data_IF_887419363487
#
_entry.id   IF_887419363487
#
_cell.length_a   1.000
_cell.length_b   1.000
_cell.length_c   1.000
_cell.angle_alpha   90.00
_cell.angle_beta   90.00
_cell.angle_gamma   90.00
#
_symmetry.space_group_name_H-M   'P 1'
#
loop_
_entity.id
_entity.type
_entity.pdbx_description
1 polymer ?
#
# COMPACT_ATOMS: atom_id res chain seq x y z
N UNK A 1 -8.74 14.94 27.36
CA UNK A 1 -9.91 15.22 27.16
C UNK A 1 -9.73 14.21 25.59
N UNK A 2 -10.81 13.97 24.71
CA UNK A 2 -10.46 13.73 23.30
C UNK A 2 -10.10 14.45 22.22
N UNK A 3 -9.33 13.54 21.05
CA UNK A 3 -9.02 14.40 20.21
C UNK A 3 -9.38 13.68 19.01
N UNK A 4 -9.03 14.06 17.51
CA UNK A 4 -9.75 13.57 16.39
C UNK A 4 -8.46 13.47 15.37
N UNK A 5 -7.89 11.87 15.08
CA UNK A 5 -7.09 11.25 13.72
C UNK A 5 -7.91 11.00 12.90
N UNK A 6 -7.44 11.76 11.92
CA UNK A 6 -7.68 11.02 10.47
C UNK A 6 -6.67 10.41 9.50
N UNK A 7 -6.85 9.57 8.95
CA UNK A 7 -6.03 8.71 7.87
C UNK A 7 -7.03 8.88 6.38
N UNK A 8 -6.41 8.51 5.45
CA UNK A 8 -7.39 8.84 4.45
C UNK A 8 -6.41 7.44 3.08
N UNK A 9 -7.24 6.83 2.47
CA UNK A 9 -7.00 6.04 1.69
C UNK A 9 -7.53 6.09 -0.09
N UNK A 10 -6.77 5.91 -1.03
CA UNK A 10 -7.17 5.89 -2.50
C UNK A 10 -7.35 4.56 -2.94
N UNK A 11 -7.95 4.58 -4.29
CA UNK A 11 -8.34 3.61 -4.94
C UNK A 11 -7.29 3.18 -5.54
N UNK A 12 -7.36 1.71 -6.30
CA UNK A 12 -6.36 1.24 -7.55
C UNK A 12 -6.18 2.11 -8.47
N UNK A 13 -7.81 3.03 -8.77
CA UNK A 13 -7.76 3.87 -9.55
C UNK A 13 -6.82 5.48 -9.90
N UNK A 14 -6.41 5.50 -8.46
CA UNK A 14 -5.96 7.17 -8.43
C UNK A 14 -4.73 6.76 -9.55
N UNK A 15 -4.27 8.30 -9.98
CA UNK A 15 -3.12 8.33 -10.44
C UNK A 15 -1.68 7.69 -10.26
N UNK A 16 -1.13 8.26 -8.95
CA UNK A 16 -0.27 7.50 -8.22
C UNK A 16 -0.43 6.17 -8.03
N UNK A 17 -1.62 5.21 -7.27
CA UNK A 17 -1.79 4.14 -7.79
C UNK A 17 -1.56 3.45 -9.32
N UNK A 18 -1.88 3.81 -10.22
CA UNK A 18 -1.81 2.92 -11.06
C UNK A 18 -0.05 3.24 -11.68
N UNK A 19 0.52 4.36 -11.46
CA UNK A 19 1.77 4.33 -11.47
C UNK A 19 2.86 3.52 -10.41
N UNK A 20 2.50 2.63 -9.27
CA UNK A 20 2.65 2.22 -8.47
C UNK A 20 2.45 0.64 -8.65
N UNK A 21 1.42 0.58 -9.18
CA UNK A 21 1.13 -1.14 -9.81
C UNK A 21 1.32 -1.74 -10.99
N UNK A 22 1.62 -0.31 -11.80
CA UNK A 22 2.81 -0.89 -13.19
C UNK A 22 3.78 -0.86 -13.43
N UNK A 23 4.62 -0.16 -11.96
CA UNK A 23 5.96 -0.53 -11.53
C UNK A 23 6.25 -1.79 -10.55
N UNK A 24 5.33 -2.36 -10.35
CA UNK A 24 5.21 -3.67 -9.49
C UNK A 24 4.73 -4.51 -10.45
N UNK A 25 4.44 -4.66 -11.04
CA UNK A 25 3.83 -5.20 -12.21
C UNK A 25 4.68 -5.96 -13.13
N UNK A 26 5.50 -4.70 -13.83
CA UNK A 26 7.19 -4.82 -14.12
C UNK A 26 7.89 -5.64 -13.57
N UNK A 27 8.04 -4.91 -11.87
CA UNK A 27 9.19 -5.78 -10.99
C UNK A 27 9.00 -7.40 -11.36
N UNK A 28 7.77 -7.64 -10.94
CA UNK A 28 7.12 -8.96 -10.41
C UNK A 28 7.12 -9.46 -11.93
N UNK A 29 7.07 -8.89 -13.15
CA UNK A 29 7.84 -10.17 -14.69
C UNK A 29 8.76 -10.36 -14.46
N UNK A 30 9.78 -9.34 -14.22
CA UNK A 30 11.38 -9.52 -14.18
C UNK A 30 11.87 -10.77 -13.37
N UNK A 31 11.09 -10.81 -11.69
CA UNK A 31 11.38 -11.52 -10.72
C UNK A 31 11.08 -13.08 -11.26
N UNK A 32 9.76 -13.28 -11.64
CA UNK A 32 8.91 -14.19 -12.30
C UNK A 32 10.08 -15.48 -13.19
N UNK A 33 11.24 -14.72 -14.24
CA UNK A 33 11.73 -15.26 -14.85
C UNK A 33 13.55 -14.89 -14.66
N UNK A 34 13.89 -13.99 -13.94
CA UNK A 34 15.39 -13.84 -12.94
C UNK A 34 15.02 -13.45 -11.44
N UNK A 35 14.69 -14.28 -10.66
CA UNK A 35 15.07 -14.00 -9.21
C UNK A 35 16.37 -13.55 -8.87
N UNK A 36 16.91 -13.22 -9.43
CA UNK A 36 18.19 -11.89 -9.11
C UNK A 36 17.92 -10.90 -9.88
N UNK A 37 16.97 -10.53 -10.67
CA UNK A 37 16.81 -9.15 -11.15
C UNK A 37 17.23 -8.47 -10.39
N UNK A 38 17.58 -6.89 -10.48
CA UNK A 38 17.92 -5.49 -9.83
C UNK A 38 16.78 -4.98 -10.45
N UNK A 39 15.77 -4.38 -9.72
CA UNK A 39 14.58 -2.97 -10.42
C UNK A 39 15.26 -2.14 -9.55
N UNK A 40 15.04 -0.80 -10.23
CA UNK A 40 14.53 0.60 -9.17
C UNK A 40 13.67 1.47 -11.12
N UNK A 41 12.60 0.94 -10.43
CA UNK A 41 11.58 1.17 -11.61
C UNK A 41 10.27 1.91 -11.26
N UNK A 42 10.65 3.68 -11.82
CA UNK A 42 9.76 4.43 -11.68
C UNK A 42 8.58 4.86 -12.74
N UNK A 43 7.28 4.87 -12.60
CA UNK A 43 6.08 5.13 -13.62
C UNK A 43 5.65 6.50 -13.56
N UNK A 44 5.44 7.54 -14.71
CA UNK A 44 4.23 8.38 -14.65
C UNK A 44 3.11 8.75 -14.80
N UNK A 45 2.15 8.64 -15.17
CA UNK A 45 0.93 8.76 -15.93
C UNK A 45 0.61 10.01 -16.35
N UNK A 46 -0.48 10.47 -17.18
CA UNK A 46 -1.28 11.89 -17.55
C UNK A 46 -1.98 11.17 -18.24
N UNK A 47 -3.20 12.10 -19.04
CA UNK A 47 -3.65 12.43 -20.14
C UNK A 47 -2.69 11.24 -21.14
N UNK A 48 -3.55 10.34 -21.57
CA UNK A 48 -3.63 10.09 -22.51
C UNK A 48 -1.79 9.04 -22.69
N UNK A 49 -0.96 9.55 -21.50
CA UNK A 49 0.27 8.99 -21.34
C UNK A 49 0.67 8.17 -20.27
N UNK A 50 1.75 7.20 -20.75
CA UNK A 50 2.57 6.63 -19.94
C UNK A 50 4.45 6.91 -19.61
N UNK A 51 5.36 7.21 -18.89
CA UNK A 51 6.20 6.92 -18.98
C UNK A 51 6.53 5.90 -17.77
N UNK A 52 7.97 4.98 -18.21
CA UNK A 52 8.57 4.25 -17.66
C UNK A 52 9.84 4.28 -17.29
N UNK A 53 10.33 4.50 -16.67
CA UNK A 53 11.60 5.11 -16.45
C UNK A 53 12.61 4.20 -15.19
N UNK A 54 14.07 4.41 -15.17
CA UNK A 54 14.40 3.60 -14.13
C UNK A 54 15.96 2.90 -14.49
N UNK A 55 16.30 2.14 -13.80
CA UNK A 55 17.03 1.25 -13.81
C UNK A 55 16.90 -0.16 -13.54
N UNK A 56 17.34 -1.26 -14.56
CA UNK A 56 17.15 -2.51 -14.64
C UNK A 56 18.52 -3.84 -14.76
N UNK A 57 18.90 -4.38 -13.96
CA UNK A 57 19.84 -5.65 -14.68
C UNK A 57 19.31 -6.96 -14.17
N UNK A 58 18.56 -7.40 -15.62
CA UNK A 58 17.93 -8.44 -15.77
C UNK A 58 18.73 -9.56 -16.62
N UNK A 59 18.53 -10.55 -16.60
CA UNK A 59 19.71 -11.45 -18.02
C UNK A 59 17.95 -11.75 -18.75
N UNK A 60 17.11 -11.20 -18.59
CA UNK A 60 15.94 -11.51 -19.10
C UNK A 60 15.23 -10.30 -19.73
N UNK A 61 14.32 -10.22 -20.58
CA UNK A 61 13.66 -9.23 -21.53
C UNK A 61 12.47 -9.32 -21.12
N UNK A 62 11.99 -8.01 -21.09
CA UNK A 62 10.27 -8.13 -20.42
C UNK A 62 9.48 -7.03 -21.63
N UNK A 63 8.40 -7.04 -22.17
CA UNK A 63 7.83 -6.37 -22.67
C UNK A 63 7.06 -5.56 -21.93
N UNK A 64 7.52 -4.04 -21.81
CA UNK A 64 7.31 -3.34 -20.98
C UNK A 64 5.84 -2.79 -21.12
N UNK A 65 5.77 -2.68 -22.53
CA UNK A 65 4.12 -1.79 -22.49
C UNK A 65 3.60 -3.03 -22.51
N UNK A 66 3.10 -4.01 -23.02
CA UNK A 66 2.26 -5.09 -23.05
C UNK A 66 1.63 -4.95 -21.31
N UNK A 67 3.16 -5.69 -20.63
CA UNK A 67 3.01 -5.37 -19.02
C UNK A 67 2.00 -4.09 -18.51
N UNK A 68 2.25 -2.99 -18.91
CA UNK A 68 1.67 -1.89 -18.11
C UNK A 68 0.34 -1.37 -18.86
N UNK A 69 0.21 -2.10 -20.14
CA UNK A 69 -1.49 -2.06 -20.53
C UNK A 69 -2.45 -2.64 -19.83
N UNK A 70 -2.13 -4.40 -19.52
CA UNK A 70 -2.51 -5.46 -18.86
C UNK A 70 -2.89 -4.63 -17.42
N UNK A 71 -1.99 -4.24 -17.25
CA UNK A 71 -2.16 -3.39 -15.56
C UNK A 71 -3.52 -2.12 -15.73
N UNK A 72 -3.36 -1.48 -16.73
CA UNK A 72 -4.01 -0.41 -16.67
C UNK A 72 -5.44 -0.67 -17.10
N UNK A 73 -5.46 -1.86 -18.08
CA UNK A 73 -6.95 -2.31 -18.05
C UNK A 73 -7.34 -3.11 -17.20
N UNK A 74 -6.48 -3.62 -16.03
CA UNK A 74 -7.15 -4.59 -14.84
C UNK A 74 -7.43 -3.88 -13.84
N UNK A 75 -7.21 -3.03 -13.82
CA UNK A 75 -7.53 -1.54 -13.03
C UNK A 75 -8.99 -0.95 -13.06
N UNK A 76 -9.30 -1.15 -14.68
CA UNK A 76 -10.58 -0.85 -15.23
C UNK A 76 -10.44 0.56 -16.24
N UNK A 77 -9.34 1.16 -16.55
CA UNK A 77 -9.11 2.12 -17.54
C UNK A 77 -8.78 1.80 -19.03
N UNK A 78 -10.54 1.25 -19.42
CA UNK A 78 -10.57 0.48 -20.51
C UNK A 78 -11.43 1.12 -21.70
N UNK A 79 -11.83 2.38 -21.33
CA UNK A 79 -12.46 3.51 -22.39
C UNK A 79 -11.86 4.76 -22.52
N UNK A 80 -12.25 5.17 -24.05
CA UNK A 80 -11.54 5.93 -24.76
C UNK A 80 -11.94 7.43 -23.88
N UNK A 81 -13.10 7.53 -23.96
CA UNK A 81 -13.93 8.62 -23.24
C UNK A 81 -12.89 8.76 -21.67
N UNK A 82 -12.72 8.33 -20.91
CA UNK A 82 -11.97 8.53 -19.95
C UNK A 82 -10.45 9.22 -19.96
N UNK A 83 -9.98 9.44 -21.49
CA UNK A 83 -9.06 9.79 -21.87
C UNK A 83 -7.74 9.27 -21.29
N UNK A 84 -7.71 7.87 -20.86
CA UNK A 84 -6.61 7.27 -20.35
C UNK A 84 -6.51 5.93 -20.45
N UNK A 85 -6.44 5.44 -21.37
CA UNK A 85 -6.52 3.78 -21.43
C UNK A 85 -5.75 3.20 -21.77
N UNK A 86 -5.56 1.52 -21.20
CA UNK A 86 -4.88 1.01 -21.81
C UNK A 86 -4.80 0.27 -23.21
N UNK A 87 -5.46 0.66 -23.91
CA UNK A 87 -5.23 -0.11 -25.27
C UNK A 87 -5.40 1.29 -25.97
N UNK A 88 -4.86 2.41 -26.06
CA UNK A 88 -4.81 3.64 -26.88
C UNK A 88 -3.74 4.60 -26.20
N UNK A 89 -3.42 4.43 -25.30
CA UNK A 89 -2.40 5.45 -23.85
C UNK A 89 -1.09 5.18 -24.85
N UNK A 90 -0.34 6.51 -25.01
CA UNK A 90 1.30 6.16 -25.47
C UNK A 90 1.95 5.66 -24.21
N UNK A 91 2.68 5.02 -24.63
CA UNK A 91 3.50 4.19 -23.40
C UNK A 91 4.73 4.54 -23.94
N UNK A 92 6.08 5.23 -23.21
CA UNK A 92 7.54 5.77 -23.01
C UNK A 92 8.19 4.67 -22.75
N UNK A 93 10.05 4.77 -23.14
CA UNK A 93 10.63 3.80 -21.89
C UNK A 93 11.91 4.56 -21.92
N UNK A 94 12.40 4.67 -21.06
CA UNK A 94 13.47 5.39 -20.40
C UNK A 94 14.09 4.32 -19.13
N UNK A 95 14.12 3.08 -19.54
CA UNK A 95 14.95 2.51 -18.88
C UNK A 95 16.50 1.55 -19.57
N UNK A 96 17.32 2.00 -18.43
CA UNK A 96 19.14 1.49 -18.49
C UNK A 96 19.68 0.89 -17.87
N UNK A 97 20.44 0.35 -17.84
CA UNK A 97 21.23 -0.56 -17.03
C UNK A 97 21.36 0.31 -16.01
N UNK A 98 21.93 -0.67 -14.70
CA UNK A 98 22.35 -0.49 -13.16
C UNK A 98 23.69 0.01 -13.52
N UNK A 99 23.83 1.29 -12.48
CA UNK A 99 25.32 1.64 -12.79
C UNK A 99 26.58 0.07 -11.90
N UNK A 100 27.70 0.15 -12.40
CA UNK A 100 28.39 -0.85 -11.71
C UNK A 100 28.43 -0.24 -10.81
N UNK A 101 29.13 1.27 -10.71
CA UNK A 101 29.86 1.65 -9.46
C UNK A 101 28.81 1.04 -8.28
N UNK A 102 27.81 1.47 -7.86
CA UNK A 102 26.39 0.74 -6.83
C UNK A 102 26.75 -0.61 -6.77
N UNK A 103 27.25 -1.38 -7.54
CA UNK A 103 26.96 -2.85 -7.24
C UNK A 103 28.49 -3.38 -6.48
N UNK A 104 29.59 -2.63 -6.81
CA UNK A 104 30.92 -2.98 -5.89
C UNK A 104 30.74 -2.48 -4.63
N UNK A 105 29.82 -1.82 -4.37
CA UNK A 105 29.63 -1.08 -2.70
C UNK A 105 28.58 -2.29 -2.13
N UNK A 106 28.12 -3.06 -3.04
CA UNK A 106 26.69 -3.91 -2.36
C UNK A 106 26.92 -5.61 -2.31
N UNK A 107 27.61 -6.11 -4.03
CA UNK A 107 28.35 -7.37 -4.10
C UNK A 107 30.14 -7.29 -2.89
N UNK A 108 29.97 -7.60 -2.02
CA UNK A 108 31.80 -7.82 -1.07
C UNK A 108 32.12 -9.51 -2.03
N UNK A 109 31.15 -10.20 -2.55
CA UNK A 109 31.67 -11.30 -2.46
C UNK A 109 31.70 -12.38 -1.64
N UNK A 110 30.63 -11.92 -0.18
CA UNK A 110 30.71 -12.77 1.05
C UNK A 110 28.66 -12.29 0.50
N UNK A 111 28.32 -13.21 0.51
CA UNK A 111 26.54 -13.48 0.16
C UNK A 111 25.51 -12.81 1.77
N UNK A 112 26.49 -13.52 2.64
CA UNK A 112 25.85 -13.33 3.83
C UNK A 112 26.02 -11.88 4.54
N UNK A 113 27.17 -11.38 4.05
CA UNK A 113 27.84 -9.71 4.72
C UNK A 113 27.43 -8.56 3.46
N UNK A 114 25.99 -9.12 2.32
CA UNK A 114 25.73 -8.13 1.26
C UNK A 114 25.74 -6.82 2.28
N UNK A 115 26.50 -5.54 2.26
CA UNK A 115 25.76 -4.22 2.48
C UNK A 115 24.78 -3.99 1.87
N UNK A 116 23.80 -3.03 2.55
CA UNK A 116 22.73 -2.12 2.13
C UNK A 116 23.35 -1.42 0.92
N UNK A 117 22.04 -1.31 0.12
CA UNK A 117 22.09 -0.84 -1.81
C UNK A 117 22.18 0.16 -1.19
N UNK A 118 21.89 1.08 -0.12
CA UNK A 118 21.45 2.58 0.08
C UNK A 118 21.48 3.06 1.65
N UNK A 119 21.64 4.25 1.73
CA UNK A 119 21.86 4.85 3.11
C UNK A 119 20.01 4.58 3.73
N UNK A 120 19.22 5.07 4.66
CA UNK A 120 18.41 5.33 4.97
C UNK A 120 18.13 5.14 6.09
N UNK A 121 16.60 5.55 6.58
CA UNK A 121 15.92 5.24 8.07
C UNK A 121 14.46 4.78 7.52
N UNK A 122 14.09 3.23 8.20
CA UNK A 122 12.49 3.11 7.62
C UNK A 122 12.44 2.15 9.00
N UNK A 123 10.90 2.20 9.06
CA UNK A 123 10.38 2.71 9.81
C UNK A 123 9.03 1.67 9.99
N UNK A 124 8.78 0.32 11.00
CA UNK A 124 7.72 -0.51 11.50
C UNK A 124 7.32 0.57 12.54
N UNK A 125 5.45 0.07 12.13
CA UNK A 125 4.70 0.42 13.60
C UNK A 125 3.52 -0.48 13.50
N UNK A 126 3.00 -1.07 14.75
CA UNK A 126 1.86 -1.59 14.78
C UNK A 126 1.17 -1.52 16.17
N UNK A 127 -0.41 -1.30 16.08
CA UNK A 127 -1.01 -1.19 17.31
C UNK A 127 -2.01 -2.21 17.66
N UNK A 128 -2.88 -2.37 18.22
CA UNK A 128 -3.60 -3.76 19.23
C UNK A 128 -5.10 -2.45 18.65
N UNK A 129 -5.51 -1.71 18.01
CA UNK A 129 -6.52 -1.29 17.42
C UNK A 129 -7.17 -2.17 16.79
N UNK A 130 -6.85 -2.94 16.06
CA UNK A 130 -7.28 -3.72 14.84
C UNK A 130 -6.79 -5.39 14.92
N UNK A 131 -7.44 -6.16 14.40
CA UNK A 131 -6.44 -7.11 14.35
C UNK A 131 -6.05 -8.00 13.36
N UNK A 132 -5.39 -6.89 12.24
CA UNK A 132 -4.27 -7.12 12.16
C UNK A 132 -3.23 -6.02 12.75
N UNK A 133 -3.32 -5.35 13.23
CA UNK A 133 -2.31 -4.74 14.33
C UNK A 133 -2.05 -3.51 13.09
N UNK A 134 -3.37 -2.79 12.87
CA UNK A 134 -3.25 -1.36 12.12
C UNK A 134 -3.98 -0.37 13.00
N UNK A 135 -3.48 1.07 12.37
CA UNK A 135 -4.20 2.01 12.80
C UNK A 135 -5.62 1.72 12.11
N UNK A 136 -6.83 1.89 12.86
CA UNK A 136 -8.51 2.03 12.53
C UNK A 136 -8.45 2.71 11.44
N UNK A 137 -7.74 3.99 11.36
CA UNK A 137 -8.34 4.84 10.54
C UNK A 137 -7.88 4.24 9.13
N UNK A 138 -6.79 4.07 9.12
CA UNK A 138 -6.04 4.00 7.90
C UNK A 138 -6.50 2.58 7.24
N UNK A 139 -6.80 1.42 8.22
CA UNK A 139 -7.61 -0.33 7.92
C UNK A 139 -8.79 0.02 7.70
N UNK A 140 -10.06 0.97 8.40
CA UNK A 140 -11.64 1.37 7.64
C UNK A 140 -11.30 1.96 6.17
N UNK A 141 -10.37 3.01 5.98
CA UNK A 141 -10.49 3.81 4.90
C UNK A 141 -9.86 3.08 3.89
N UNK A 142 -8.83 1.95 3.67
CA UNK A 142 -8.60 1.11 2.85
C UNK A 142 -9.68 0.21 2.42
N UNK A 143 -10.14 -0.49 3.48
CA UNK A 143 -11.43 -1.38 3.07
C UNK A 143 -12.63 -0.85 2.27
N UNK A 144 -12.56 0.68 2.99
CA UNK A 144 -14.24 1.57 1.91
C UNK A 144 -13.58 1.31 0.82
N UNK A 145 -12.20 1.80 0.34
CA UNK A 145 -11.78 1.45 -1.08
C UNK A 145 -11.73 0.29 -1.84
N UNK A 146 -11.43 -0.69 -1.30
CA UNK A 146 -11.03 -1.98 -1.68
C UNK A 146 -12.73 -2.41 -2.03
N UNK A 147 -13.52 -2.19 -0.90
CA UNK A 147 -15.10 -2.48 -1.04
C UNK A 147 -15.36 -1.46 -2.16
N UNK A 148 -15.63 -0.08 -2.70
CA UNK A 148 -15.98 0.14 -3.60
C UNK A 148 -15.93 -0.63 -5.01
N UNK A 149 -14.17 -0.58 -4.89
CA UNK A 149 -13.36 -1.39 -6.26
C UNK A 149 -13.84 -2.73 -6.67
N UNK A 150 -14.42 -3.04 -6.04
CA UNK A 150 -14.99 -4.65 -6.03
C UNK A 150 -16.77 -4.39 -5.96
N UNK A 151 -17.23 -3.47 -5.84
CA UNK A 151 -18.59 -2.74 -6.03
C UNK A 151 -18.50 -2.66 -7.91
N UNK A 152 -17.47 -2.14 -8.13
CA UNK A 152 -17.53 -1.78 -9.20
C UNK A 152 -16.87 -2.66 -10.53
N UNK A 153 -15.87 -3.55 -10.10
CA UNK A 153 -15.58 -4.91 -11.00
C UNK A 153 -16.79 -5.84 -10.47
N UNK A 154 -17.71 -5.47 -10.24
CA UNK A 154 -18.68 -6.87 -10.31
C UNK A 154 -20.05 -6.28 -10.83
N UNK A 155 -19.73 -4.97 -11.73
CA UNK A 155 -20.66 -4.81 -12.56
C UNK A 155 -22.24 -4.73 -12.06
N UNK A 156 -22.72 -5.03 -10.84
CA UNK A 156 -23.40 -5.40 -10.28
C UNK A 156 -24.99 -4.22 -9.55
N UNK A 157 -24.57 -3.22 -9.21
CA UNK A 157 -24.65 -2.00 -8.38
C UNK A 157 -23.72 -0.77 -8.34
N UNK A 158 -24.16 0.43 -8.63
CA UNK A 158 -23.25 1.64 -8.91
C UNK A 158 -22.78 1.45 -9.99
N UNK A 159 -23.25 0.95 -11.10
CA UNK A 159 -22.92 0.96 -12.47
C UNK A 159 -21.93 1.99 -13.22
N UNK A 160 -22.11 3.11 -12.59
CA UNK A 160 -21.71 4.93 -13.35
C UNK A 160 -20.60 4.80 -12.52
N UNK A 161 -19.49 3.96 -11.63
CA UNK A 161 -18.33 4.03 -11.08
C UNK A 161 -17.62 4.10 -11.84
N UNK A 162 -16.26 4.77 -11.91
CA UNK A 162 -14.83 4.88 -12.43
C UNK A 162 -13.96 4.49 -11.41
N UNK A 163 -12.75 3.93 -12.34
CA UNK A 163 -11.50 3.55 -11.18
C UNK A 163 -11.14 4.39 -10.30
N UNK A 164 -10.71 5.82 -10.16
CA UNK A 164 -10.43 6.95 -9.53
C UNK A 164 -11.40 7.19 -8.40
N UNK A 165 -10.90 7.02 -7.02
CA UNK A 165 -11.64 6.98 -5.59
C UNK A 165 -10.51 7.95 -4.87
N UNK A 166 -10.90 8.40 -3.65
CA UNK A 166 -10.65 8.73 -2.28
C UNK A 166 -11.64 8.35 -0.99
N UNK A 167 -10.88 8.18 0.02
CA UNK A 167 -11.39 7.73 1.49
C UNK A 167 -10.88 8.80 2.34
N UNK A 168 -11.64 8.64 3.69
CA UNK A 168 -10.96 9.35 4.46
C UNK A 168 -12.12 9.10 5.48
N UNK A 169 -10.97 8.34 6.91
CA UNK A 169 -11.72 8.23 8.14
C UNK A 169 -11.05 8.83 9.19
N UNK A 170 -11.85 9.40 9.65
CA UNK A 170 -11.43 10.33 10.99
C UNK A 170 -12.44 9.41 12.67
N UNK A 171 -11.33 9.53 13.58
CA UNK A 171 -12.10 8.67 14.55
C UNK A 171 -11.63 9.73 15.87
N UNK A 172 -12.57 9.67 16.49
CA UNK A 172 -11.89 10.09 18.18
C UNK A 172 -11.41 9.07 18.96
N UNK A 173 -10.44 9.71 19.88
CA UNK A 173 -9.52 8.95 20.53
C UNK A 173 -9.75 9.16 21.98
N UNK A 174 -9.41 8.62 23.35
CA UNK A 174 -9.73 9.35 24.09
C UNK A 174 -7.85 9.73 24.76
N UNK A 175 -7.74 10.32 25.15
CA UNK A 175 -5.93 10.70 25.83
C UNK A 175 -4.93 9.72 26.09
N UNK A 176 -5.67 8.30 26.16
CA UNK A 176 -4.54 7.07 26.77
C UNK A 176 -4.80 6.33 24.72
N UNK A 177 -4.75 7.14 23.85
CA UNK A 177 -5.07 6.70 22.38
C UNK A 177 -5.41 5.40 22.07
N UNK A 178 -7.21 5.52 22.77
CA UNK A 178 -7.98 4.14 22.77
C UNK A 178 -9.00 4.98 21.61
N UNK A 179 -9.45 4.24 20.69
CA UNK A 179 -10.27 5.35 19.87
C UNK A 179 -11.71 4.97 20.37
N UNK A 180 -12.46 5.79 19.97
CA UNK A 180 -14.01 5.86 20.89
C UNK A 180 -15.01 5.70 19.81
N UNK A 181 -15.29 6.56 18.87
CA UNK A 181 -16.21 6.18 17.48
C UNK A 181 -15.49 7.15 16.50
N UNK A 182 -16.35 6.55 15.33
CA UNK A 182 -15.94 7.59 14.31
C UNK A 182 -16.65 8.42 14.30
N UNK A 183 -15.71 9.65 14.01
CA UNK A 183 -17.05 11.13 13.61
C UNK A 183 -17.02 11.69 12.02
N UNK A 184 -16.25 11.41 10.98
CA UNK A 184 -15.95 11.47 9.98
C UNK A 184 -15.94 10.36 9.11
N UNK A 185 -16.56 10.43 7.88
CA UNK A 185 -16.16 9.16 6.64
C UNK A 185 -16.94 10.40 5.72
N UNK A 186 -15.23 10.55 5.13
CA UNK A 186 -15.31 11.19 3.54
C UNK A 186 -15.18 10.02 2.20
N UNK A 187 -16.28 9.91 1.16
CA UNK A 187 -15.99 9.26 0.17
C UNK A 187 -15.90 9.94 -0.90
N UNK A 188 -14.63 10.35 -2.11
CA UNK A 188 -14.70 11.07 -3.42
C UNK A 188 -14.63 10.05 -4.57
N UNK A 189 -15.28 9.91 -4.99
CA UNK A 189 -15.41 9.16 -6.30
C UNK A 189 -15.50 9.37 -8.18
N UNK A 190 -14.72 9.10 -8.38
CA UNK A 190 -15.33 9.36 -10.19
C UNK A 190 -16.13 8.38 -10.45
N UNK A 191 -17.29 8.97 -11.47
CA UNK A 191 -18.46 8.40 -11.52
C UNK A 191 -18.84 9.07 -13.49
N UNK A 192 -19.93 8.40 -14.03
CA UNK A 192 -19.99 8.50 -15.19
C UNK A 192 -20.93 9.74 -15.23
N UNK A 193 -21.30 10.42 -15.97
CA UNK A 193 -22.08 11.68 -15.89
C UNK A 193 -23.78 11.33 -16.44
N UNK A 194 -23.88 10.43 -15.89
CA UNK A 194 -25.21 9.72 -16.01
C UNK A 194 -26.80 10.13 -15.44
N UNK A 195 -26.44 11.40 -15.11
CA UNK A 195 -27.99 12.07 -15.18
C UNK A 195 -27.89 13.12 -16.09
N UNK A 196 -28.46 13.23 -17.28
CA UNK A 196 -28.67 14.56 -18.22
C UNK A 196 -29.40 15.34 -18.19
N UNK A 197 -29.07 17.06 -17.83
CA UNK A 197 -29.72 17.75 -17.75
C UNK A 197 -30.85 17.79 -18.98
N UNK A 198 -32.00 18.64 -18.70
CA UNK A 198 -33.11 18.69 -19.56
C UNK A 198 -33.20 19.29 -20.75
N UNK A 199 -32.60 20.47 -20.53
CA UNK A 199 -31.99 21.20 -21.33
C UNK A 199 -30.86 21.86 -21.44
N UNK A 200 -29.89 22.66 -22.67
CA UNK A 200 -28.73 23.39 -21.88
C UNK A 200 -28.66 24.30 -21.24
N UNK A 201 -29.43 24.56 -20.34
CA UNK A 201 -29.57 25.72 -19.15
C UNK A 201 -28.34 25.40 -18.13
N UNK A 202 -27.67 26.69 -17.72
CA UNK A 202 -26.73 26.36 -16.43
C UNK A 202 -27.52 25.89 -15.10
N UNK A 203 -28.80 26.42 -15.19
CA UNK A 203 -29.81 25.82 -14.10
C UNK A 203 -29.76 23.74 -14.28
N UNK A 204 -30.04 23.59 -15.36
CA UNK A 204 -30.67 21.95 -16.00
C UNK A 204 -29.49 21.85 -15.33
N UNK A 205 -27.94 22.05 -15.67
CA UNK A 205 -27.08 21.55 -15.45
C UNK A 205 -26.75 21.27 -14.15
N UNK A 206 -26.91 22.21 -13.25
CA UNK A 206 -26.39 21.87 -11.83
C UNK A 206 -27.61 21.47 -11.44
N UNK A 207 -29.09 20.97 -11.59
CA UNK A 207 -29.74 20.25 -11.17
C UNK A 207 -29.55 18.82 -11.13
N UNK A 208 -29.59 18.23 -12.48
CA UNK A 208 -28.29 17.21 -13.06
C UNK A 208 -27.10 16.81 -12.12
N UNK A 209 -26.75 17.76 -11.65
CA UNK A 209 -25.22 17.52 -10.90
C UNK A 209 -25.70 17.01 -9.74
N UNK A 210 -26.50 17.61 -8.93
CA UNK A 210 -26.90 17.74 -7.80
C UNK A 210 -27.95 16.27 -7.69
N UNK A 211 -28.45 16.27 -8.24
CA UNK A 211 -28.83 14.80 -8.41
C UNK A 211 -28.25 13.33 -8.48
N UNK A 212 -27.22 13.47 -9.12
CA UNK A 212 -26.13 12.75 -9.63
C UNK A 212 -25.76 12.54 -7.94
N UNK A 213 -25.11 13.54 -7.00
CA UNK A 213 -24.04 13.37 -6.24
C UNK A 213 -25.32 12.72 -4.97
N UNK A 214 -26.45 13.33 -5.02
CA UNK A 214 -27.66 12.71 -4.19
C UNK A 214 -27.98 11.11 -4.17
N UNK A 215 -27.98 10.61 -5.49
CA UNK A 215 -27.67 9.30 -5.86
C UNK A 215 -26.83 8.20 -5.26
N UNK A 216 -25.53 9.08 -5.39
CA UNK A 216 -24.24 8.64 -5.49
C UNK A 216 -24.44 8.34 -4.01
N UNK A 217 -24.45 9.52 -2.99
CA UNK A 217 -24.66 9.69 -1.16
C UNK A 217 -25.74 8.19 -0.97
N UNK A 218 -26.73 8.69 -1.72
CA UNK A 218 -27.64 7.08 -1.20
C UNK A 218 -27.08 5.83 -1.56
N UNK A 219 -26.36 5.65 -2.32
CA UNK A 219 -25.70 4.14 -2.78
C UNK A 219 -24.42 3.99 -1.71
N UNK A 220 -23.71 5.30 -1.16
CA UNK A 220 -22.94 5.37 -0.22
C UNK A 220 -23.12 4.48 1.00
N UNK A 221 -24.29 5.44 1.37
CA UNK A 221 -25.02 4.33 3.05
C UNK A 221 -25.97 3.40 2.41
N UNK A 222 -26.53 3.15 1.71
CA UNK A 222 -27.57 2.01 1.31
C UNK A 222 -26.85 0.79 0.82
N UNK A 223 -25.72 1.05 0.02
CA UNK A 223 -25.29 -0.34 -0.46
C UNK A 223 -23.22 -0.28 -0.37
N UNK A 224 -22.87 0.65 0.10
CA UNK A 224 -21.23 0.30 0.35
C UNK A 224 -21.00 0.38 1.61
N UNK A 225 -21.65 1.02 2.80
CA UNK A 225 -21.19 1.10 3.98
C UNK A 225 -21.91 -0.33 4.81
N UNK A 226 -22.84 -0.92 4.53
CA UNK A 226 -23.28 -2.28 4.80
C UNK A 226 -22.29 -2.97 3.91
N UNK A 227 -21.60 -3.41 2.89
CA UNK A 227 -21.00 -4.36 2.27
C UNK A 227 -19.54 -4.14 3.36
N UNK A 228 -19.26 -3.38 3.85
CA UNK A 228 -17.95 -2.65 4.75
C UNK A 228 -18.27 -3.36 5.63
N UNK A 229 -19.03 -2.69 6.51
CA UNK A 229 -19.46 -3.47 7.99
C UNK A 229 -19.49 -4.95 7.68
N UNK A 230 -20.27 -5.59 6.79
CA UNK A 230 -19.87 -6.68 6.96
C UNK A 230 -19.09 -7.62 6.77
N UNK A 231 -17.69 -7.10 6.27
CA UNK A 231 -16.41 -7.61 6.23
C UNK A 231 -15.55 -7.42 7.33
N UNK A 232 -15.84 -6.81 8.38
CA UNK A 232 -15.37 -6.25 10.17
C UNK A 232 -15.40 -7.34 10.61
N UNK A 233 -14.86 -7.98 11.09
CA UNK A 233 -14.61 -9.43 12.07
C UNK A 233 -14.84 -9.15 13.59
N UNK A 234 -14.06 -7.89 13.53
CA UNK A 234 -13.81 -7.15 14.77
C UNK A 234 -15.03 -6.46 15.64
N UNK A 235 -15.68 -6.84 16.67
CA UNK A 235 -16.87 -6.32 17.32
C UNK A 235 -15.92 -4.92 17.81
N UNK A 236 -14.85 -4.55 18.68
CA UNK A 236 -14.32 -3.44 18.72
C UNK A 236 -14.29 -2.33 17.67
N UNK A 237 -14.23 -2.84 16.49
CA UNK A 237 -14.49 -2.10 15.14
C UNK A 237 -15.75 -1.73 14.75
N UNK A 238 -16.40 -2.60 15.12
CA UNK A 238 -18.08 -2.50 14.96
C UNK A 238 -18.59 -1.26 15.77
N UNK A 239 -18.04 -1.44 17.17
CA UNK A 239 -18.49 -0.96 17.87
C UNK A 239 -17.67 0.63 18.31
N UNK A 240 -17.63 0.92 16.76
CA UNK A 240 -17.07 2.36 16.58
C UNK A 240 -17.76 3.07 15.35
N UNK A 241 -18.69 2.26 15.32
CA UNK A 241 -19.84 2.76 14.55
C UNK A 241 -21.23 3.33 15.04
N UNK A 242 -20.91 4.52 15.78
CA UNK A 242 -22.18 4.80 16.23
C UNK A 242 -22.79 5.67 15.84
N UNK A 243 -24.11 5.90 16.53
CA UNK A 243 -24.66 7.39 15.68
C UNK A 243 -24.19 8.50 15.84
N UNK A 244 -24.20 9.51 14.52
CA UNK A 244 -23.83 10.96 14.51
C UNK A 244 -22.61 10.94 13.62
N UNK A 245 -22.38 9.83 13.02
CA UNK A 245 -21.10 9.95 11.97
C UNK A 245 -21.58 10.63 10.97
N UNK A 246 -20.63 12.01 10.64
CA UNK A 246 -20.89 12.57 9.27
C UNK A 246 -20.33 12.02 8.40
N UNK A 247 -20.83 11.67 7.16
CA UNK A 247 -20.87 10.99 6.07
C UNK A 247 -20.81 12.01 5.23
N UNK A 248 -19.22 12.74 4.43
CA UNK A 248 -19.19 13.71 3.02
C UNK A 248 -18.95 12.84 1.86
N UNK A 249 -20.00 13.10 0.76
CA UNK A 249 -19.67 12.00 -0.67
C UNK A 249 -20.02 12.96 -1.55
N UNK A 250 -18.64 12.32 -2.35
CA UNK A 250 -18.22 14.32 -3.12
C UNK A 250 -18.44 15.17 -2.94
N UNK A 251 -17.85 16.20 -1.55
CA UNK A 251 -18.29 17.38 -1.14
C UNK A 251 -18.10 18.53 -2.19
N UNK A 252 -17.37 18.33 -3.35
CA UNK A 252 -17.00 19.17 -4.07
C UNK A 252 -18.27 19.41 -5.02
N UNK A 253 -19.09 17.96 -5.55
CA UNK A 253 -20.39 18.20 -6.68
C UNK A 253 -19.81 16.93 -7.34
N UNK A 254 -20.06 17.05 -8.71
CA UNK A 254 -19.68 15.94 -9.61
C UNK A 254 -18.09 15.85 -9.70
N UNK A 255 -17.71 14.34 -10.05
CA UNK A 255 -16.39 13.99 -10.02
C UNK A 255 -16.41 13.03 -11.39
N UNK A 256 -16.32 13.64 -12.40
CA UNK A 256 -16.73 12.96 -13.59
C UNK A 256 -15.02 13.07 -14.88
N UNK A 257 -14.23 14.00 -14.38
CA UNK A 257 -12.91 14.02 -14.58
C UNK A 257 -12.11 13.62 -13.33
N UNK A 258 -11.39 12.76 -14.00
CA UNK A 258 -10.34 12.07 -12.91
C UNK A 258 -9.44 10.84 -13.47
N UNK A 259 -8.82 10.33 -12.38
CA UNK A 259 -7.45 9.38 -12.88
C UNK A 259 -6.91 10.08 -13.99
N UNK A 260 -5.71 9.62 -14.51
CA UNK A 260 -4.33 10.25 -15.11
C UNK A 260 -4.78 11.83 -16.16
N UNK A 261 -6.43 11.44 -16.01
CA UNK A 261 -6.70 12.79 -16.97
C UNK A 261 -7.04 13.86 -16.21
N UNK A 262 -7.50 13.80 -15.10
CA UNK A 262 -7.29 14.46 -14.06
C UNK A 262 -6.68 15.25 -13.20
N UNK A 263 -5.63 14.07 -12.90
CA UNK A 263 -4.25 14.52 -12.41
C UNK A 263 -3.23 13.22 -12.68
N UNK A 264 -1.94 13.98 -12.20
CA UNK A 264 -0.84 13.39 -12.81
C UNK A 264 -0.81 12.47 -11.80
N UNK A 265 0.24 10.97 -12.24
CA UNK A 265 0.23 9.94 -11.32
C UNK A 265 1.82 10.04 -10.95
N UNK A 266 2.41 9.54 -9.80
CA UNK A 266 3.89 9.07 -9.95
C UNK A 266 3.98 8.17 -9.19
N UNK A 267 5.10 7.33 -9.32
CA UNK A 267 5.38 6.30 -8.42
C UNK A 267 5.95 6.44 -7.00
N UNK A 268 5.20 6.08 -6.05
CA UNK A 268 5.90 6.56 -4.33
C UNK A 268 5.71 7.68 -4.06
N UNK A 269 4.40 8.57 -4.30
CA UNK A 269 3.72 9.73 -3.91
C UNK A 269 2.54 9.10 -2.83
N UNK A 270 2.50 8.01 -2.97
CA UNK A 270 1.05 7.57 -1.55
C UNK A 270 1.79 7.03 -1.12
N UNK A 271 2.98 7.31 -0.22
CA UNK A 271 4.04 6.59 0.72
C UNK A 271 3.20 6.49 2.31
N UNK A 272 2.57 7.42 2.65
CA UNK A 272 1.70 7.73 3.88
C UNK A 272 0.40 6.34 3.75
N UNK A 273 -0.33 6.39 2.30
CA UNK A 273 -1.68 5.32 2.83
C UNK A 273 -0.94 4.08 2.19
N UNK A 274 0.12 3.82 1.63
CA UNK A 274 1.26 2.62 1.66
C UNK A 274 1.60 1.91 3.12
N UNK A 275 1.52 3.00 4.32
CA UNK A 275 1.91 2.67 5.19
C UNK A 275 1.02 2.12 6.60
N UNK A 276 1.05 3.45 7.56
CA UNK A 276 0.64 3.79 8.58
C UNK A 276 -0.49 4.91 8.57
N UNK A 277 -1.22 5.43 8.02
CA UNK A 277 -1.97 6.74 7.40
C UNK A 277 -1.55 7.77 8.33
N UNK A 278 -0.38 7.90 8.54
CA UNK A 278 0.07 9.27 9.84
C UNK A 278 0.50 8.79 11.42
N UNK A 279 -0.04 7.59 11.44
CA UNK A 279 0.32 7.26 12.72
C UNK A 279 1.51 6.75 13.45
N UNK A 280 2.19 5.92 12.07
CA UNK A 280 3.58 5.61 12.47
C UNK A 280 4.42 6.95 11.58
N UNK A 281 5.82 7.00 11.62
CA UNK A 281 6.89 7.77 11.13
C UNK A 281 6.99 6.80 9.81
N UNK A 282 7.38 7.64 8.62
CA UNK A 282 8.01 7.34 7.56
C UNK A 282 9.42 8.09 7.19
N UNK A 283 10.06 6.81 6.45
CA UNK A 283 11.60 7.40 5.89
C UNK A 283 11.23 8.43 4.80
N UNK A 284 10.75 8.27 3.91
CA UNK A 284 10.74 9.11 3.07
C UNK A 284 10.91 8.20 1.60
N UNK A 285 11.40 6.97 1.52
CA UNK A 285 11.41 5.89 0.31
C UNK A 285 10.41 5.43 -0.27
N UNK A 286 10.14 5.48 -1.20
CA UNK A 286 8.83 4.96 -2.36
C UNK A 286 9.20 3.40 -2.15
N UNK A 287 8.50 2.34 -1.90
CA UNK A 287 8.47 0.87 -2.22
C UNK A 287 8.24 0.14 -3.65
N UNK A 288 7.05 0.60 -4.39
CA UNK A 288 7.08 0.41 -5.59
C UNK A 288 7.63 0.44 -6.58
N UNK A 289 7.93 -0.79 -7.41
CA UNK A 289 9.10 -0.64 -8.57
C UNK A 289 10.88 -1.11 -8.26
N UNK A 290 11.03 -1.14 -6.99
CA UNK A 290 11.65 -1.67 -6.36
C UNK A 290 12.61 -3.10 -6.00
N UNK A 291 13.09 -3.56 -5.82
CA UNK A 291 13.41 -5.11 -5.29
C UNK A 291 14.02 -4.68 -4.08
N UNK A 292 14.24 -6.57 -3.30
CA UNK A 292 14.58 -6.52 -2.40
C UNK A 292 15.80 -6.13 -1.86
N UNK A 293 16.86 -5.99 -2.52
CA UNK A 293 18.17 -5.59 -2.30
C UNK A 293 18.04 -3.96 -1.46
N UNK A 294 16.93 -3.28 -2.51
CA UNK A 294 16.59 -1.69 -2.18
C UNK A 294 16.12 -1.69 -0.37
N UNK A 295 16.81 -1.36 0.63
CA UNK A 295 16.51 -1.59 2.12
C UNK A 295 15.30 -0.35 2.50
N UNK A 296 15.42 0.44 1.36
CA UNK A 296 13.94 1.46 1.23
C UNK A 296 12.29 0.27 1.76
N UNK A 297 12.48 -0.35 0.76
CA UNK A 297 11.69 -1.33 0.91
C UNK A 297 11.83 -2.85 1.31
N UNK A 298 12.90 -3.59 1.68
CA UNK A 298 13.10 -4.15 2.65
C UNK A 298 13.16 -3.94 3.79
N UNK A 299 13.96 -3.50 4.56
CA UNK A 299 13.87 -3.45 6.04
C UNK A 299 12.59 -2.18 6.49
N UNK A 300 11.80 -1.86 5.71
CA UNK A 300 10.25 -1.11 6.23
C UNK A 300 9.49 -2.44 6.63
N UNK A 301 9.40 -3.56 5.91
CA UNK A 301 9.03 -4.50 5.73
C UNK A 301 9.28 -5.43 7.03
N UNK A 302 10.61 -5.62 7.14
CA UNK A 302 11.51 -6.14 8.24
C UNK A 302 10.84 -5.29 9.24
N UNK A 303 11.07 -3.94 9.50
CA UNK A 303 10.32 -3.18 10.60
C UNK A 303 8.89 -3.24 11.39
N UNK A 304 8.42 -3.52 9.95
CA UNK A 304 6.56 -3.92 10.07
C UNK A 304 6.63 -5.73 11.24
N UNK A 305 7.23 -6.32 10.10
CA UNK A 305 7.14 -7.99 10.60
C UNK A 305 8.06 -7.92 12.45
N UNK A 306 8.83 -6.91 12.70
CA UNK A 306 9.02 -6.59 14.19
C UNK A 306 8.23 -6.13 15.06
N UNK A 307 7.38 -5.02 14.79
CA UNK A 307 6.57 -4.18 15.13
C UNK A 307 5.43 -5.47 15.64
N UNK A 308 4.87 -6.12 14.40
CA UNK A 308 3.59 -6.61 15.05
C UNK A 308 4.02 -8.06 15.58
N UNK A 309 5.12 -8.26 15.39
CA UNK A 309 5.21 -9.56 16.09
C UNK A 309 5.43 -9.26 17.71
N UNK A 310 6.38 -7.87 18.28
CA UNK A 310 5.91 -7.69 19.54
C UNK A 310 4.95 -6.62 20.28
N UNK A 311 3.93 -6.09 19.55
CA UNK A 311 2.69 -5.83 20.08
C UNK A 311 2.41 -7.39 19.94
N UNK A 312 2.06 -8.33 19.11
CA UNK A 312 0.92 -9.14 19.56
C UNK A 312 1.14 -10.47 20.31
N UNK A 313 2.98 -10.47 20.94
CA UNK A 313 3.23 -10.96 22.29
C UNK A 313 2.71 -10.41 23.40
N UNK A 314 2.31 -9.15 22.90
CA UNK A 314 2.11 -8.32 24.76
C UNK A 314 2.89 -7.74 25.24
N UNK A 315 4.14 -7.34 24.30
CA UNK A 315 5.17 -6.01 24.72
C UNK A 315 4.68 -5.09 24.89
N UNK A 316 4.05 -4.40 24.16
CA UNK A 316 3.13 -2.98 24.29
C UNK A 316 1.91 -3.04 23.54
N UNK A 317 0.88 -2.31 24.10
CA UNK A 317 -0.13 -1.80 23.16
C UNK A 317 -0.03 -0.95 21.61
N UNK A 318 1.48 -0.62 21.28
CA UNK A 318 1.73 0.14 20.49
C UNK A 318 3.23 0.13 20.67
N UNK A 319 4.28 0.21 19.52
CA UNK A 319 5.11 0.18 19.27
C UNK A 319 5.61 0.56 17.39
N UNK A 320 6.40 1.48 17.95
CA UNK A 320 7.04 1.79 16.37
C UNK A 320 8.73 1.35 16.52
N UNK A 321 9.24 0.93 15.81
CA UNK A 321 10.60 0.46 15.48
C UNK A 321 10.91 1.20 13.99
N UNK A 322 12.01 1.55 14.47
CA UNK A 322 13.55 2.21 13.58
C UNK A 322 14.23 1.16 13.18
N UNK A 323 14.88 1.30 11.81
CA UNK A 323 16.25 0.71 11.26
C UNK A 323 16.96 1.39 10.10
N UNK A 324 17.81 2.12 10.92
CA UNK A 324 18.86 2.53 9.59
C UNK A 324 20.05 2.33 9.58
N UNK A 325 20.39 2.45 8.25
CA UNK A 325 21.53 2.17 7.25
C UNK A 325 22.44 2.81 6.70
N UNK A 326 23.38 2.00 6.52
CA UNK A 326 24.23 3.18 5.84
C UNK A 326 24.72 2.09 4.39
N UNK A 327 25.04 3.04 3.18
CA UNK A 327 25.15 2.14 1.83
C UNK A 327 26.55 1.08 2.34
N UNK A 328 26.63 -0.05 1.56
CA UNK A 328 27.94 -1.21 1.68
C UNK A 328 28.24 -1.38 3.02
N UNK A 329 27.48 -1.31 4.20
CA UNK A 329 27.31 -1.72 5.67
C UNK A 329 26.29 -2.76 5.29
N UNK A 330 26.45 -4.09 6.24
CA UNK A 330 25.40 -4.74 6.23
C UNK A 330 24.37 -4.81 7.89
N UNK A 331 25.15 -4.58 9.06
CA UNK A 331 24.63 -4.22 10.03
C UNK A 331 23.85 -3.10 9.80
N UNK A 332 22.49 -2.99 10.84
CA UNK A 332 21.93 -1.34 11.04
C UNK A 332 22.74 -0.57 11.83
N UNK A 333 23.47 0.83 11.41
CA UNK A 333 24.25 1.53 12.28
C UNK A 333 22.95 2.00 13.82
N UNK A 334 21.99 1.27 13.79
CA UNK A 334 20.58 2.00 14.76
C UNK A 334 19.88 1.05 14.24
N UNK A 335 19.27 0.50 15.45
CA UNK A 335 17.91 0.18 16.10
C UNK A 335 16.98 0.80 16.92
N UNK A 336 15.70 1.72 16.58
CA UNK A 336 15.07 3.00 18.04
C UNK A 336 13.97 2.00 18.23
N UNK A 337 13.59 2.11 19.20
CA UNK A 337 12.32 1.30 19.88
C UNK A 337 11.48 2.65 20.43
N UNK A 338 10.08 2.85 20.14
CA UNK A 338 9.28 3.45 21.30
C UNK A 338 7.78 2.85 21.35
N UNK A 339 7.65 2.82 22.29
CA UNK A 339 6.36 2.26 22.82
C UNK A 339 5.25 3.24 23.33
N UNK A 340 5.55 4.02 22.69
CA UNK A 340 5.00 5.71 23.46
C UNK A 340 4.25 5.64 25.31
N UNK A 341 5.10 4.68 26.17
CA UNK A 341 4.58 4.38 27.52
C UNK A 341 3.75 3.33 27.82
N UNK A 342 3.62 2.73 26.42
CA UNK A 342 2.49 2.03 26.78
C UNK A 342 2.94 0.20 27.23
N UNK A 343 4.35 -0.08 26.89
CA UNK A 343 5.00 -1.47 27.24
C UNK A 343 4.44 -1.81 28.74
N UNK A 344 4.16 -2.97 28.47
CA UNK A 344 4.14 -4.24 29.43
C UNK A 344 5.02 -4.99 30.36
N UNK A 345 5.75 -4.71 29.86
CA UNK A 345 7.01 -5.18 30.11
C UNK A 345 7.96 -4.61 31.21
N UNK A 346 8.88 -4.58 31.99
CA UNK A 346 10.10 -3.78 32.47
C UNK A 346 11.06 -3.05 31.62
N UNK A 347 11.32 -4.00 30.41
CA UNK A 347 12.23 -3.32 30.08
C UNK A 347 11.97 -2.14 29.58
N UNK A 348 12.92 -0.94 29.09
CA UNK A 348 13.02 0.31 28.42
C UNK A 348 13.02 -0.01 27.14
N UNK A 349 12.59 1.11 26.53
CA UNK A 349 12.45 1.08 24.97
C UNK A 349 14.05 1.12 24.38
N UNK A 350 14.99 1.39 25.03
CA UNK A 350 16.36 0.99 24.73
C UNK A 350 16.99 -0.48 24.85
N UNK A 351 17.00 -0.93 25.91
CA UNK A 351 16.53 -2.40 26.11
C UNK A 351 15.91 -3.28 25.46
N UNK A 352 14.55 -2.86 25.36
CA UNK A 352 14.31 -3.91 23.93
C UNK A 352 14.27 -3.99 22.93
N UNK A 353 15.15 -2.41 22.30
CA UNK A 353 15.87 -2.33 20.54
C UNK A 353 17.02 -3.20 20.77
N UNK A 354 18.18 -3.84 22.10
CA UNK A 354 18.76 -4.79 22.07
C UNK A 354 18.53 -5.74 21.98
N UNK A 355 17.45 -6.26 22.69
CA UNK A 355 16.25 -7.68 22.30
C UNK A 355 16.34 -8.06 21.07
N UNK A 356 15.98 -6.67 20.22
CA UNK A 356 15.38 -7.20 18.88
C UNK A 356 16.64 -7.40 18.10
N UNK A 357 17.75 -6.55 18.37
CA UNK A 357 18.94 -6.58 17.38
C UNK A 357 19.42 -8.38 17.64
N UNK A 358 19.11 -9.17 19.22
CA UNK A 358 19.29 -10.38 19.59
C UNK A 358 18.28 -11.70 18.67
N UNK A 359 16.93 -10.82 18.48
CA UNK A 359 15.87 -11.79 17.80
C UNK A 359 15.87 -11.80 16.31
N UNK A 360 16.44 -10.88 16.01
CA UNK A 360 16.44 -11.03 14.60
C UNK A 360 17.66 -10.43 13.71
N UNK A 361 17.74 -11.54 12.50
CA UNK A 361 18.74 -10.92 12.08
C UNK A 361 18.48 -9.71 10.84
N UNK A 362 19.27 -8.69 11.19
CA UNK A 362 18.68 -7.08 10.57
C UNK A 362 19.64 -7.01 9.21
N UNK A 363 20.66 -7.94 8.99
CA UNK A 363 21.38 -7.85 7.72
C UNK A 363 20.31 -8.07 6.70
N UNK A 364 20.12 -7.39 5.64
CA UNK A 364 19.39 -7.36 4.10
C UNK A 364 19.05 -8.41 3.54
N UNK A 365 20.68 -9.33 3.02
CA UNK A 365 20.84 -10.46 2.99
C UNK A 365 19.66 -11.40 3.72
N UNK A 366 19.69 -11.36 5.22
CA UNK A 366 18.84 -11.97 5.99
C UNK A 366 17.60 -12.01 5.86
N UNK A 367 17.01 -10.33 5.64
CA UNK A 367 15.86 -9.75 5.98
C UNK A 367 15.06 -10.72 4.48
N UNK A 368 16.02 -10.41 3.15
CA UNK A 368 15.42 -10.88 1.92
C UNK A 368 15.09 -12.50 2.23
N UNK A 369 15.66 -13.66 2.51
CA UNK A 369 15.75 -14.89 2.43
C UNK A 369 14.36 -14.69 3.82
N UNK A 370 14.51 -14.21 5.21
CA UNK A 370 13.35 -14.61 5.72
C UNK A 370 12.08 -14.27 5.80
N UNK A 371 12.10 -13.42 5.05
CA UNK A 371 10.83 -12.75 4.22
C UNK A 371 10.61 -13.24 2.76
N UNK A 372 11.29 -14.34 2.53
CA UNK A 372 11.18 -14.58 0.89
C UNK A 372 10.96 -13.52 0.11
N UNK A 373 11.84 -12.24 -0.18
CA UNK A 373 11.39 -10.98 -0.81
C UNK A 373 12.29 -11.21 -2.43
N UNK A 374 12.31 -12.31 -2.77
CA UNK A 374 12.90 -12.75 -4.44
C UNK A 374 11.80 -13.08 -5.32
N UNK A 375 10.53 -13.68 -4.51
CA UNK A 375 9.61 -13.86 -5.24
C UNK A 375 8.46 -12.37 -6.03
N UNK A 376 7.68 -12.95 -7.27
CA UNK A 376 7.01 -11.94 -7.85
C UNK A 376 5.91 -11.75 -6.50
N UNK A 377 5.78 -11.20 -5.95
CA UNK A 377 4.54 -10.85 -4.74
C UNK A 377 3.99 -9.25 -4.47
N UNK A 378 4.88 -8.67 -5.56
CA UNK A 378 5.09 -6.94 -5.06
C UNK A 378 3.66 -6.15 -5.83
N UNK A 379 2.76 -7.08 -6.89
CA UNK A 379 2.16 -6.11 -7.30
C UNK A 379 0.41 -6.39 -6.76
N UNK A 380 0.24 -6.91 -5.68
CA UNK A 380 -0.86 -7.42 -4.60
C UNK A 380 -0.55 -5.94 -3.51
N UNK A 381 0.78 -5.48 -3.32
CA UNK A 381 1.10 -4.40 -2.57
C UNK A 381 0.85 -3.25 -2.81
N UNK A 382 0.90 -2.78 -4.38
CA UNK A 382 0.70 -1.70 -4.29
C UNK A 382 -0.62 -0.55 -4.89
N UNK A 383 -1.77 -1.96 -4.19
CA UNK A 383 -3.00 -0.93 -3.85
C UNK A 383 -3.60 -1.41 -2.40
N UNK A 384 -4.09 -0.40 -1.78
CA UNK A 384 -4.82 -0.82 -0.34
C UNK A 384 -3.74 -1.17 0.80
N UNK A 385 -2.73 -0.46 0.44
CA UNK A 385 -1.56 -0.75 1.72
C UNK A 385 -0.88 -1.27 1.18
N UNK A 386 0.29 -1.48 1.44
CA UNK A 386 1.45 -2.86 1.87
C UNK A 386 1.68 -3.44 3.17
N UNK A 387 0.84 -2.97 4.11
CA UNK A 387 1.01 -3.58 5.55
C UNK A 387 -0.58 -3.75 6.14
N UNK A 388 -0.81 -4.60 7.43
CA UNK A 388 -2.01 -5.42 7.64
C UNK A 388 -2.77 -5.79 6.66
N UNK A 389 -2.29 -6.28 5.45
CA UNK A 389 -2.49 -7.52 4.80
C UNK A 389 -2.79 -9.03 5.37
N UNK A 390 -3.49 -10.01 4.49
CA UNK A 390 -3.30 -11.07 5.46
C UNK A 390 -2.07 -12.15 4.64
N UNK A 391 -1.31 -13.07 5.24
CA UNK A 391 -0.50 -13.94 4.63
C UNK A 391 -1.09 -14.20 4.28
N UNK A 392 -0.93 -15.22 2.70
CA UNK A 392 -1.36 -15.95 1.76
C UNK A 392 -0.85 -17.03 0.70
N UNK A 393 -0.18 -17.85 0.46
CA UNK A 393 -0.21 -18.50 -0.65
C UNK A 393 -1.10 -18.57 -2.44
N UNK A 394 -0.39 -17.72 -3.08
CA UNK A 394 -1.66 -17.44 -4.12
C UNK A 394 -0.43 -18.71 -5.01
N UNK A 395 -1.34 -18.97 -6.59
CA UNK A 395 -0.43 -19.44 -7.49
C UNK A 395 -0.63 -17.78 -8.54
N UNK A 396 0.27 -17.62 -9.15
CA UNK A 396 0.57 -16.49 -9.86
C UNK A 396 0.86 -16.96 -11.49
N UNK A 397 0.56 -16.59 -12.89
CA UNK A 397 0.68 -16.89 -14.20
C UNK A 397 1.41 -15.83 -14.72
N UNK A 398 2.70 -16.18 -15.07
CA UNK A 398 3.46 -15.17 -15.92
C UNK A 398 3.63 -15.35 -17.62
N UNK A 399 3.35 -14.65 -18.51
CA UNK A 399 3.04 -14.60 -19.78
C UNK A 399 4.28 -14.06 -20.29
N UNK A 400 5.01 -14.85 -21.34
CA UNK A 400 5.82 -13.66 -21.60
C UNK A 400 5.83 -14.08 -23.37
N UNK A 401 6.70 -12.96 -24.13
CA UNK A 401 6.83 -13.61 -26.13
C UNK A 401 8.01 -13.92 -26.13
N UNK A 402 9.29 -14.16 -25.36
CA UNK A 402 10.36 -14.06 -25.08
C UNK A 402 10.53 -16.35 -24.27
N UNK A 403 9.85 -16.32 -23.67
CA UNK A 403 9.55 -17.69 -22.76
C UNK A 403 8.62 -18.00 -22.55
N UNK A 404 8.52 -19.47 -22.31
CA UNK A 404 7.12 -20.20 -21.64
C UNK A 404 6.45 -19.73 -21.12
N UNK A 405 5.21 -19.40 -20.66
CA UNK A 405 4.57 -19.71 -19.51
C UNK A 405 4.69 -19.99 -18.18
N UNK A 406 5.02 -19.13 -17.23
CA UNK A 406 5.02 -19.63 -15.76
C UNK A 406 4.23 -19.49 -15.19
N UNK A 407 4.18 -21.05 -14.14
CA UNK A 407 2.93 -20.32 -12.91
C UNK A 407 3.79 -21.08 -11.86
N UNK A 408 4.16 -19.94 -10.86
CA UNK A 408 4.37 -20.04 -9.28
C UNK A 408 3.53 -20.22 -8.67
N UNK A 409 3.89 -20.71 -7.33
CA UNK A 409 3.11 -20.28 -5.73
C UNK A 409 3.85 -19.77 -4.85
N UNK A 410 3.05 -18.20 -4.87
CA UNK A 410 4.11 -17.36 -4.19
C UNK A 410 3.37 -16.99 -2.70
N UNK A 411 4.05 -17.07 -1.75
CA UNK A 411 3.78 -16.31 -0.57
C UNK A 411 3.89 -14.53 -0.25
N UNK A 412 2.07 -14.37 -0.01
CA UNK A 412 2.31 -12.91 -0.34
C UNK A 412 2.44 -12.04 0.96
N UNK A 413 2.41 -11.37 1.20
CA UNK A 413 2.56 -10.45 2.26
C UNK A 413 3.24 -11.24 4.09
N UNK A 414 4.43 -12.10 3.27
CA UNK A 414 5.00 -12.67 4.82
C UNK A 414 5.69 -11.97 5.87
N UNK A 415 5.64 -10.73 5.70
CA UNK A 415 6.33 -9.73 7.25
C UNK A 415 5.01 -9.70 8.02
N UNK A 416 3.85 -9.98 7.15
CA UNK A 416 2.67 -10.03 8.20
C UNK A 416 2.24 -11.28 9.09
N UNK A 417 3.34 -12.47 9.11
CA UNK A 417 3.61 -13.72 10.22
C UNK A 417 3.73 -13.09 11.62
N UNK A 418 2.87 -14.01 11.96
CA UNK A 418 3.05 -13.86 13.59
C UNK A 418 3.93 -15.00 14.42
N UNK A 419 4.91 -15.54 13.87
CA UNK A 419 5.41 -17.03 13.78
C UNK A 419 6.72 -16.53 14.97
N UNK A 420 7.36 -15.43 15.49
CA UNK A 420 8.01 -14.98 16.45
C UNK A 420 7.27 -14.73 17.93
N UNK A 421 6.42 -15.26 17.84
CA UNK A 421 5.42 -14.62 19.40
C UNK A 421 5.89 -15.60 20.26
N UNK A 422 5.76 -16.73 20.19
CA UNK A 422 6.27 -17.99 21.88
C UNK A 422 8.05 -17.22 22.34
N UNK A 423 8.69 -16.77 20.99
CA UNK A 423 9.81 -16.52 21.48
C UNK A 423 10.30 -15.67 22.13
N UNK A 424 9.80 -14.18 21.54
CA UNK A 424 9.43 -12.93 22.35
C UNK A 424 8.91 -13.11 23.79
N UNK A 425 7.77 -13.66 23.70
CA UNK A 425 6.98 -13.72 25.05
C UNK A 425 8.42 -14.58 25.94
N UNK A 426 9.41 -15.86 25.69
CA UNK A 426 10.04 -16.22 26.42
C UNK A 426 11.52 -15.49 26.71
N UNK A 427 11.14 -14.20 25.98
CA UNK A 427 12.73 -13.36 26.17
C UNK A 427 12.14 -12.20 26.96
N UNK A 428 10.92 -11.68 27.04
CA UNK A 428 10.45 -10.87 27.92
C UNK A 428 9.72 -11.42 29.48
N UNK A 429 9.78 -12.67 29.53
CA UNK A 429 9.12 -12.97 30.69
C UNK A 429 7.27 -13.15 30.58
N UNK A 430 6.51 -12.83 29.60
CA UNK A 430 5.61 -12.73 29.41
C UNK A 430 5.02 -14.14 29.21
#
# INVERSE_FOLDING_TARGET
MAYLFSSESVSEGHPDKVADQISDALLDQFLAYDEHARCAIETFNTTGQVVIMGEVRSKEYVDLQAIARKTINNIGYTKAEYQFDGNSCGILSAIHEQSDDINRGVDNGDDDNQGAGDQGMMFGYACNETDNYMPVTLDLAHLIMSTLADIRKEGKQMLYLRPDSKSQVTVEYSDDNIPQRIDTIVVSTQHDDFIQPIDDSKEAQLKADKAMVEQIRKDVLEVLMPRVKAQIKSEKVLNLFKDGIKYLVNPTGKFVIGGPHGDTGLTGRKIIVDTYGGKGAHGGGAFSGKDSSKVDRSAAYAARYIAKNMVAAGVSDEMLVQLAYAIGVAEPVSVYVNTYGRSHVKASDAEIAEQIKHLFDLRPKAIERQLKLRQPMYLETAAYGHLGRQNEVVKKVFNSRYHETKSIEVELFTWEKLDRIEEIKKTFGL
#
